data_IF_051207764270
#
_entry.id   IF_051207764270
#
_cell.length_a   1.000
_cell.length_b   1.000
_cell.length_c   1.000
_cell.angle_alpha   90.00
_cell.angle_beta   90.00
_cell.angle_gamma   90.00
#
_symmetry.space_group_name_H-M   'P 1'
#
loop_
_entity.id
_entity.type
_entity.pdbx_description
1 polymer ?
#
# COMPACT_ATOMS: atom_id res chain seq x y z
N UNK A 1 -28.69 -12.41 -13.36
CA UNK A 1 -28.57 -13.85 -12.30
C UNK A 1 -28.45 -14.19 -11.05
N UNK A 2 -29.45 -15.11 -10.56
CA UNK A 2 -30.03 -15.16 -9.22
C UNK A 2 -28.77 -16.13 -8.31
N UNK A 3 -27.98 -15.40 -7.56
CA UNK A 3 -27.25 -15.67 -6.45
C UNK A 3 -27.79 -16.92 -5.65
N UNK A 4 -28.37 -18.22 -6.05
CA UNK A 4 -28.48 -19.48 -5.71
C UNK A 4 -27.70 -20.50 -6.15
N UNK A 5 -26.37 -20.21 -6.67
CA UNK A 5 -25.75 -20.89 -7.08
C UNK A 5 -24.65 -21.02 -6.66
N UNK A 6 -24.05 -20.48 -5.46
CA UNK A 6 -22.95 -20.56 -4.27
C UNK A 6 -23.47 -21.19 -2.85
N UNK A 7 -24.11 -22.31 -3.38
CA UNK A 7 -23.97 -22.70 -1.44
C UNK A 7 -22.52 -23.22 -1.31
N UNK A 8 -21.65 -23.38 -0.40
CA UNK A 8 -20.34 -24.00 -0.68
C UNK A 8 -20.64 -24.72 -0.12
N UNK A 9 -19.63 -26.24 -0.21
CA UNK A 9 -19.60 -27.75 0.31
C UNK A 9 -19.73 -27.43 1.92
N UNK A 10 -20.73 -27.90 2.23
CA UNK A 10 -20.30 -28.00 3.94
C UNK A 10 -18.90 -27.97 4.45
N UNK A 11 -17.94 -28.70 3.96
CA UNK A 11 -16.92 -28.18 4.52
C UNK A 11 -15.81 -27.46 3.74
N UNK A 12 -16.27 -26.38 3.12
CA UNK A 12 -15.64 -25.30 2.30
C UNK A 12 -14.61 -24.69 3.34
N UNK A 13 -15.44 -24.13 4.14
CA UNK A 13 -14.48 -23.47 5.54
C UNK A 13 -14.59 -21.67 5.55
N UNK A 14 -15.39 -21.55 4.11
CA UNK A 14 -15.94 -20.10 4.02
C UNK A 14 -17.75 -19.78 3.97
N UNK A 15 -18.62 -18.81 4.09
CA UNK A 15 -19.29 -18.84 3.86
C UNK A 15 -19.16 -17.50 2.54
N UNK A 16 -20.38 -17.98 1.65
CA UNK A 16 -20.56 -17.46 0.63
C UNK A 16 -22.10 -15.79 0.63
N UNK A 17 -21.89 -15.21 0.30
CA UNK A 17 -23.10 -13.78 0.31
C UNK A 17 -23.30 -13.34 -0.79
N UNK A 18 -24.20 -12.53 -1.30
CA UNK A 18 -24.48 -11.38 -2.63
C UNK A 18 -23.46 -10.99 -1.93
N UNK A 19 -22.45 -9.91 -2.96
CA UNK A 19 -21.80 -8.68 -2.60
C UNK A 19 -22.52 -7.30 -3.25
N UNK A 20 -22.67 -6.49 -2.34
CA UNK A 20 -23.05 -5.03 -2.83
C UNK A 20 -21.99 -4.19 -3.30
N UNK A 21 -20.76 -4.79 -3.52
CA UNK A 21 -19.51 -4.13 -4.32
C UNK A 21 -19.47 -4.19 -5.69
N UNK A 22 -20.00 -5.61 -6.11
CA UNK A 22 -20.34 -5.54 -7.64
C UNK A 22 -21.64 -6.52 -8.23
N UNK A 23 -22.11 -5.67 -9.54
CA UNK A 23 -22.80 -6.19 -10.04
C UNK A 23 -22.62 -6.80 -11.61
N UNK A 24 -21.96 -6.04 -11.58
CA UNK A 24 -20.94 -6.99 -13.19
C UNK A 24 -19.87 -7.61 -12.35
N UNK A 25 -19.15 -8.69 -13.75
CA UNK A 25 -18.15 -9.28 -14.01
C UNK A 25 -16.82 -7.89 -14.10
N UNK A 26 -17.40 -6.87 -14.77
CA UNK A 26 -16.64 -5.71 -15.44
C UNK A 26 -16.00 -4.97 -14.15
N UNK A 27 -17.08 -4.52 -12.78
CA UNK A 27 -16.89 -4.02 -11.37
C UNK A 27 -16.08 -4.39 -11.02
N UNK A 28 -15.99 -5.84 -11.03
CA UNK A 28 -14.78 -6.46 -9.99
C UNK A 28 -13.48 -6.55 -10.99
N UNK A 29 -13.27 -6.77 -12.12
CA UNK A 29 -11.78 -6.49 -13.03
C UNK A 29 -11.65 -5.19 -12.99
N UNK A 30 -12.18 -4.09 -12.66
CA UNK A 30 -11.72 -2.63 -12.38
C UNK A 30 -11.04 -2.68 -11.19
N UNK A 31 -11.44 -3.48 -10.55
CA UNK A 31 -11.00 -3.53 -8.78
C UNK A 31 -10.14 -4.55 -8.26
N UNK A 32 -9.51 -5.27 -9.76
CA UNK A 32 -8.33 -5.94 -9.60
C UNK A 32 -7.32 -5.44 -10.58
N UNK A 33 -6.54 -3.76 -10.09
CA UNK A 33 -5.30 -3.53 -10.68
C UNK A 33 -3.76 -3.87 -10.74
N UNK A 34 -4.19 -5.30 -10.68
CA UNK A 34 -2.89 -5.86 -10.29
C UNK A 34 -1.66 -6.11 -11.59
N UNK A 35 -0.83 -5.62 -12.11
CA UNK A 35 0.40 -6.53 -13.43
C UNK A 35 1.03 -7.58 -12.38
N UNK A 36 1.32 -8.57 -13.18
CA UNK A 36 2.11 -9.51 -12.33
C UNK A 36 3.79 -8.89 -12.84
N UNK A 37 4.52 -8.93 -12.36
CA UNK A 37 6.41 -8.73 -12.44
C UNK A 37 6.85 -9.89 -13.68
N UNK A 38 7.35 -9.19 -14.34
CA UNK A 38 7.95 -10.53 -15.18
C UNK A 38 8.88 -10.79 -14.13
N UNK A 39 9.58 -12.69 -13.90
CA UNK A 39 10.40 -13.12 -13.17
C UNK A 39 11.82 -12.97 -12.98
N UNK A 40 12.65 -12.75 -13.90
CA UNK A 40 13.56 -12.37 -14.29
C UNK A 40 14.28 -11.15 -14.19
N UNK A 41 13.22 -10.30 -14.33
CA UNK A 41 13.40 -8.99 -14.20
C UNK A 41 13.32 -8.94 -12.28
N UNK A 42 12.27 -9.36 -11.61
CA UNK A 42 12.05 -9.47 -10.62
C UNK A 42 13.20 -9.93 -9.88
N UNK A 43 14.10 -10.46 -9.93
CA UNK A 43 15.06 -11.47 -9.29
C UNK A 43 16.00 -10.62 -9.97
N UNK A 44 16.44 -10.43 -10.86
CA UNK A 44 17.23 -8.81 -10.85
C UNK A 44 17.53 -7.47 -10.49
N UNK A 45 16.27 -7.33 -10.07
CA UNK A 45 16.28 -5.73 -9.49
C UNK A 45 16.25 -5.96 -8.42
N UNK A 46 15.79 -6.86 -7.03
CA UNK A 46 15.29 -7.34 -6.09
C UNK A 46 15.88 -8.50 -5.47
N UNK A 47 17.14 -8.65 -4.58
CA UNK A 47 17.09 -9.72 -3.72
C UNK A 47 16.00 -10.65 -3.08
N UNK A 48 16.11 -11.71 -3.37
CA UNK A 48 14.74 -12.45 -2.58
C UNK A 48 15.34 -13.06 -1.36
N UNK A 49 14.75 -12.31 -0.02
CA UNK A 49 15.32 -12.75 1.17
C UNK A 49 14.71 -13.95 2.07
N UNK A 50 15.41 -14.88 2.63
CA UNK A 50 15.32 -16.14 2.65
C UNK A 50 15.70 -16.22 4.07
N UNK A 51 14.72 -16.19 5.07
CA UNK A 51 14.93 -16.23 6.51
C UNK A 51 15.78 -17.37 7.08
N UNK A 52 16.64 -18.01 6.39
CA UNK A 52 16.88 -19.43 6.80
C UNK A 52 18.03 -19.49 7.71
N UNK A 53 18.63 -18.38 7.75
CA UNK A 53 19.26 -17.88 9.60
C UNK A 53 18.73 -18.17 10.57
N UNK A 54 17.67 -17.51 10.45
CA UNK A 54 16.57 -16.92 11.71
C UNK A 54 16.15 -18.76 12.15
N UNK A 55 16.71 -18.86 13.53
CA UNK A 55 16.28 -20.05 13.98
C UNK A 55 15.08 -19.62 15.20
N UNK A 56 14.12 -19.46 14.89
CA UNK A 56 12.81 -18.71 15.75
C UNK A 56 11.89 -19.84 15.62
N UNK A 57 10.80 -19.84 17.06
CA UNK A 57 9.72 -20.79 17.26
C UNK A 57 8.73 -19.91 16.41
N UNK A 58 8.10 -20.09 15.34
CA UNK A 58 6.96 -19.03 14.98
C UNK A 58 5.78 -19.90 16.36
N UNK A 59 5.03 -18.28 16.21
CA UNK A 59 3.41 -19.13 17.12
C UNK A 59 2.67 -19.51 16.35
N UNK A 60 1.74 -20.45 16.88
CA UNK A 60 0.48 -21.09 15.63
C UNK A 60 -0.30 -20.43 15.24
N UNK A 61 -0.50 -18.96 15.78
CA UNK A 61 -1.34 -18.09 15.51
C UNK A 61 -0.36 -16.23 15.79
N UNK A 62 -0.72 -15.69 14.74
CA UNK A 62 -0.38 -14.46 14.56
C UNK A 62 -1.19 -13.30 13.91
N UNK A 63 -1.01 -11.80 14.74
CA UNK A 63 -1.82 -11.18 14.04
C UNK A 63 -1.10 -9.41 14.72
N UNK A 64 -0.83 -8.74 13.45
CA UNK A 64 0.06 -8.11 13.51
C UNK A 64 -0.89 -6.61 14.49
N UNK A 65 -2.09 -6.31 14.56
CA UNK A 65 -2.78 -5.87 15.24
C UNK A 65 -2.54 -5.97 16.43
N UNK A 66 -2.60 -7.22 17.32
CA UNK A 66 -2.16 -7.80 18.55
C UNK A 66 -1.30 -7.03 19.18
N UNK A 67 -0.07 -7.33 18.53
CA UNK A 67 1.26 -7.22 18.77
C UNK A 67 2.45 -6.00 18.36
N UNK A 68 1.33 -4.96 17.19
CA UNK A 68 2.17 -3.87 17.16
C UNK A 68 0.48 -3.05 17.70
N UNK A 69 0.09 -2.98 18.79
CA UNK A 69 -1.24 -2.11 19.41
C UNK A 69 -1.02 -0.81 19.06
N UNK A 70 0.11 0.04 19.09
CA UNK A 70 0.73 1.34 19.05
C UNK A 70 1.09 1.72 17.63
N UNK A 71 -0.07 0.57 16.76
CA UNK A 71 0.43 1.39 15.22
C UNK A 71 -0.90 1.29 14.65
N UNK A 72 -1.46 2.52 14.67
CA UNK A 72 -2.67 2.58 14.18
C UNK A 72 -3.34 2.06 12.70
N UNK A 73 -2.38 2.37 11.95
CA UNK A 73 -2.49 1.82 10.51
C UNK A 73 -2.51 0.39 9.83
N UNK A 74 -2.36 -0.31 10.71
CA UNK A 74 -2.62 -1.88 10.59
C UNK A 74 -3.78 -1.59 10.46
N UNK A 75 -4.82 -1.09 11.56
CA UNK A 75 -6.20 -1.47 11.62
C UNK A 75 -6.82 -0.59 10.66
N UNK A 76 -6.09 0.33 9.87
CA UNK A 76 -7.27 0.72 8.83
C UNK A 76 -7.15 0.44 7.59
N UNK A 77 -8.61 -0.01 7.48
CA UNK A 77 -8.76 -0.26 5.63
C UNK A 77 -9.42 0.77 5.18
N UNK A 78 -8.63 0.85 3.72
CA UNK A 78 -8.84 2.04 2.98
C UNK A 78 -9.72 1.40 2.01
N UNK A 79 -10.05 2.79 0.86
CA UNK A 79 -10.80 2.69 -0.05
C UNK A 79 -9.89 2.63 -1.18
N UNK A 80 -9.60 2.44 -2.37
CA UNK A 80 -9.40 2.70 -3.98
C UNK A 80 -10.51 3.33 -4.41
N UNK A 81 -11.85 3.48 -4.51
CA UNK A 81 -12.83 4.13 -5.10
C UNK A 81 -12.83 3.23 -6.41
N UNK A 82 -13.35 3.71 -7.74
CA UNK A 82 -13.09 3.51 -8.82
C UNK A 82 -12.34 3.61 -10.07
N UNK A 83 -11.49 3.12 -9.24
CA UNK A 83 -9.96 2.89 -9.91
C UNK A 83 -8.76 1.97 -9.57
N UNK A 84 -8.15 0.96 -10.02
CA UNK A 84 -7.50 -0.18 -10.23
C UNK A 84 -6.12 -0.02 -10.01
N UNK A 85 -6.26 0.98 -8.39
CA UNK A 85 -4.82 1.49 -7.64
C UNK A 85 -4.68 0.46 -6.43
N UNK A 86 -4.74 -0.80 -6.53
CA UNK A 86 -4.80 -2.16 -5.61
C UNK A 86 -3.05 -2.12 -5.34
N UNK A 87 -2.91 -2.45 -6.80
CA UNK A 87 -1.30 -2.43 -6.44
C UNK A 87 -0.29 -1.36 -5.57
N UNK A 88 -0.80 0.00 -5.18
CA UNK A 88 -0.16 0.90 -4.98
C UNK A 88 -0.86 1.29 -3.33
N UNK A 89 -2.68 0.65 -2.95
CA UNK A 89 -3.02 0.69 -2.24
C UNK A 89 -1.58 -0.30 -1.05
N UNK A 90 -1.92 -1.95 -1.74
CA UNK A 90 -1.35 -2.75 -0.43
C UNK A 90 -0.20 -2.31 -0.42
N UNK A 91 0.87 -1.82 -1.33
CA UNK A 91 2.33 -1.46 -1.13
C UNK A 91 1.68 -0.07 0.19
N UNK A 92 1.21 1.38 0.17
CA UNK A 92 1.31 2.28 0.95
C UNK A 92 1.11 1.99 2.57
N UNK A 93 -0.15 1.08 2.73
CA UNK A 93 -0.54 0.27 3.57
C UNK A 93 0.63 -0.57 4.67
N UNK A 94 1.05 -1.76 3.78
CA UNK A 94 2.13 -1.86 4.43
C UNK A 94 3.14 -0.81 4.54
N UNK A 95 3.90 0.14 3.84
CA UNK A 95 5.19 0.80 3.95
C UNK A 95 4.63 1.86 5.53
N UNK A 96 3.20 2.37 5.54
CA UNK A 96 2.57 2.85 6.58
C UNK A 96 2.43 2.19 8.08
N UNK A 97 2.50 1.20 8.14
CA UNK A 97 2.66 -0.24 9.23
C UNK A 97 4.14 -0.19 9.23
N UNK A 98 5.17 -0.98 8.13
CA UNK A 98 6.49 -0.61 8.71
C UNK A 98 7.31 0.58 8.88
N UNK A 99 6.30 1.78 8.88
CA UNK A 99 7.42 2.71 9.28
C UNK A 99 7.07 3.18 10.53
N UNK A 100 6.10 2.75 11.31
CA UNK A 100 5.34 2.55 12.60
C UNK A 100 6.24 1.23 13.44
N UNK A 101 6.61 0.19 12.94
CA UNK A 101 6.87 -1.09 13.51
C UNK A 101 8.05 -0.46 13.42
N UNK A 102 9.00 -0.13 12.56
CA UNK A 102 10.74 -0.11 12.68
C UNK A 102 10.74 1.47 13.23
N UNK A 103 10.00 2.11 13.42
CA UNK A 103 10.40 3.45 14.28
C UNK A 103 10.22 2.76 15.42
N UNK A 104 9.73 1.95 16.08
CA UNK A 104 8.65 1.68 17.45
C UNK A 104 8.13 2.58 17.91
N UNK A 105 7.08 2.27 17.40
CA UNK A 105 6.23 3.37 17.12
C UNK A 105 6.12 4.80 17.61
N UNK A 106 7.22 5.25 17.51
CA UNK A 106 7.67 7.04 17.23
C UNK A 106 7.30 7.69 16.25
N UNK A 107 6.79 7.22 15.14
CA UNK A 107 6.89 7.87 13.63
C UNK A 107 5.13 6.81 13.61
N UNK A 108 3.99 7.45 13.26
CA UNK A 108 2.99 6.94 12.78
C UNK A 108 2.44 7.82 11.46
N UNK A 109 2.40 7.42 10.17
CA UNK A 109 1.88 8.06 9.40
C UNK A 109 1.71 7.12 8.05
N UNK A 110 0.62 7.75 7.38
CA UNK A 110 -0.15 7.51 6.57
C UNK A 110 0.60 8.04 5.23
N UNK A 111 1.08 7.20 4.55
CA UNK A 111 1.43 7.29 2.74
C UNK A 111 0.41 7.57 2.31
N UNK A 112 0.48 8.94 0.93
CA UNK A 112 -0.33 8.83 -0.15
C UNK A 112 -0.23 7.88 -1.15
N UNK A 113 -1.62 7.12 -1.18
CA UNK A 113 -1.49 6.08 -2.42
C UNK A 113 -1.86 6.95 -3.77
N UNK A 114 -2.25 8.19 -3.78
CA UNK A 114 -1.78 8.97 -4.95
C UNK A 114 -0.78 9.18 -5.40
N UNK A 115 0.17 9.92 -4.72
CA UNK A 115 1.55 10.23 -4.84
C UNK A 115 1.66 9.19 -5.70
N UNK A 116 1.78 7.95 -5.06
CA UNK A 116 2.57 6.83 -6.15
C UNK A 116 2.21 6.13 -6.89
N UNK A 117 0.48 6.33 -7.15
CA UNK A 117 -0.12 5.81 -8.33
C UNK A 117 0.57 7.10 -9.52
N UNK A 118 0.18 8.21 -8.96
CA UNK A 118 0.31 9.05 -10.52
C UNK A 118 2.07 9.12 -10.73
N UNK A 119 2.54 9.62 -9.61
CA UNK A 119 4.14 10.00 -10.01
C UNK A 119 5.42 8.50 -10.30
N UNK A 120 4.56 6.97 -9.70
CA UNK A 120 5.65 6.01 -10.46
C UNK A 120 5.56 6.07 -11.58
N UNK A 121 5.35 6.39 -12.58
CA UNK A 121 5.25 6.00 -14.33
C UNK A 121 6.33 4.69 -14.63
N UNK A 122 6.96 4.06 -13.42
CA UNK A 122 7.40 2.85 -13.76
C UNK A 122 6.84 1.24 -13.14
N UNK A 123 5.74 2.26 -12.31
CA UNK A 123 4.94 1.22 -11.37
C UNK A 123 4.02 0.47 -12.30
N UNK A 124 3.61 0.87 -13.71
CA UNK A 124 2.64 1.03 -14.37
C UNK A 124 2.00 2.22 -14.90
N UNK A 125 0.39 2.07 -15.04
CA UNK A 125 -0.52 2.79 -15.59
C UNK A 125 -1.69 3.31 -14.90
N UNK A 126 -1.48 3.30 -13.19
CA UNK A 126 -1.72 4.37 -12.67
C UNK A 126 -2.93 3.37 -11.83
N UNK A 127 -4.24 4.03 -11.94
CA UNK A 127 -5.18 3.18 -11.97
C UNK A 127 -5.60 2.27 -13.28
N UNK A 128 -4.81 2.27 -14.29
CA UNK A 128 -5.39 0.67 -15.48
C UNK A 128 -4.43 -0.33 -14.63
N UNK A 129 -3.92 -0.47 -13.33
CA UNK A 129 -3.28 -1.19 -12.80
C UNK A 129 -1.80 -1.01 -12.86
N UNK A 130 -0.84 -1.87 -11.57
CA UNK A 130 0.57 -1.52 -12.09
C UNK A 130 1.11 -3.09 -11.00
N UNK A 131 2.43 -3.00 -11.00
CA UNK A 131 3.46 -3.76 -10.81
C UNK A 131 3.65 -3.52 -9.26
N UNK A 132 3.29 -4.44 -8.07
CA UNK A 132 3.51 -4.31 -6.57
C UNK A 132 5.09 -3.92 -6.54
N UNK A 133 6.13 -4.72 -7.11
CA UNK A 133 7.38 -4.70 -6.42
C UNK A 133 7.74 -3.29 -7.06
N UNK A 134 7.71 -2.88 -8.17
CA UNK A 134 8.04 -1.39 -8.54
C UNK A 134 7.70 -0.17 -7.63
N UNK A 135 6.58 -0.99 -6.78
CA UNK A 135 6.32 0.19 -5.95
C UNK A 135 7.26 0.33 -4.48
N UNK A 136 7.44 -0.77 -4.47
CA UNK A 136 8.44 -0.68 -3.39
C UNK A 136 10.02 -0.07 -3.97
N UNK A 137 10.69 -0.19 -4.92
CA UNK A 137 11.40 0.42 -5.63
C UNK A 137 11.30 1.64 -5.46
N UNK A 138 10.43 2.19 -5.84
CA UNK A 138 9.63 3.87 -5.55
C UNK A 138 10.25 4.50 -4.19
N UNK A 139 9.35 3.59 -3.97
CA UNK A 139 9.35 4.25 -2.10
C UNK A 139 11.12 4.15 -1.73
N UNK A 140 11.93 3.45 -2.22
CA UNK A 140 13.04 2.98 -1.77
C UNK A 140 14.24 4.48 -2.23
N UNK A 141 13.65 4.41 -3.70
CA UNK A 141 14.32 5.59 -4.07
C UNK A 141 13.99 6.96 -4.22
N UNK A 142 13.00 7.25 -4.08
CA UNK A 142 12.39 8.54 -4.63
C UNK A 142 11.22 8.93 -3.18
N UNK A 143 10.77 8.32 -2.84
CA UNK A 143 10.30 8.30 -1.45
C UNK A 143 8.75 8.98 -1.79
N UNK A 144 8.06 8.88 -0.51
CA UNK A 144 6.51 8.57 -0.65
C UNK A 144 5.76 9.96 0.27
N UNK A 145 4.73 10.95 -0.21
CA UNK A 145 4.98 11.79 0.82
C UNK A 145 3.66 11.14 1.89
N UNK A 146 3.15 12.30 2.77
CA UNK A 146 1.90 11.50 3.61
C UNK A 146 0.61 11.76 3.13
N UNK A 147 -0.23 11.28 3.21
CA UNK A 147 -1.97 11.22 2.47
C UNK A 147 -2.62 10.10 2.17
N UNK A 148 -3.53 10.68 3.47
CA UNK A 148 -5.08 9.42 3.82
C UNK A 148 -6.17 9.64 2.66
N UNK A 149 -7.40 9.56 3.61
CA UNK A 149 -8.74 9.56 1.98
C UNK A 149 -9.33 11.14 1.59
N UNK A 150 -9.68 11.03 1.07
CA UNK A 150 -10.49 11.88 0.46
C UNK A 150 -11.89 12.23 1.53
N UNK A 151 -12.19 11.84 2.18
CA UNK A 151 -12.91 12.23 3.39
C UNK A 151 -12.12 13.22 4.56
N UNK A 152 -10.95 12.94 4.64
CA UNK A 152 -10.18 13.14 6.17
C UNK A 152 -9.19 13.84 5.71
N UNK A 153 -9.00 14.26 4.47
CA UNK A 153 -8.04 15.35 3.66
C UNK A 153 -6.52 15.63 4.29
N UNK A 154 -6.44 14.54 4.28
CA UNK A 154 -4.72 14.43 6.23
C UNK A 154 -3.56 14.14 5.07
N UNK A 155 -2.94 14.98 5.47
CA UNK A 155 -1.42 14.80 5.03
C UNK A 155 -1.09 15.70 3.47
N UNK A 156 0.26 15.55 2.94
CA UNK A 156 0.22 16.07 2.07
C UNK A 156 -0.37 16.50 0.65
N UNK A 157 -0.97 14.65 0.67
CA UNK A 157 -1.72 14.24 -1.25
C UNK A 157 -2.59 13.38 -0.56
N UNK A 158 -3.70 13.70 -0.11
CA UNK A 158 -4.85 12.77 0.09
C UNK A 158 -5.10 12.36 -1.30
N UNK A 159 -6.20 11.66 -0.51
CA UNK A 159 -6.87 10.55 -2.60
C UNK A 159 -7.60 11.20 -2.71
N UNK A 160 -7.59 11.56 -3.88
CA UNK A 160 -8.98 12.35 -4.83
C UNK A 160 -10.46 11.86 -5.09
N UNK A 161 -10.67 10.48 -4.90
CA UNK A 161 -11.39 9.70 -5.12
C UNK A 161 -12.04 9.43 -3.57
N UNK A 162 -13.42 9.47 -3.74
CA UNK A 162 -14.12 9.54 -2.23
C UNK A 162 -14.65 8.13 -2.29
N UNK A 163 -14.40 7.92 -0.94
CA UNK A 163 -15.27 7.04 -0.49
C UNK A 163 -16.86 6.09 -1.17
N UNK A 164 -17.01 5.38 -2.08
CA UNK A 164 -18.77 5.30 -3.00
C UNK A 164 -18.96 3.78 -2.58
N UNK A 165 -20.18 3.45 -2.43
CA UNK A 165 -21.11 2.06 -2.60
C UNK A 165 -21.35 1.79 -4.07
N UNK A 166 -20.78 0.68 -4.44
CA UNK A 166 -20.20 0.27 -5.92
C UNK A 166 -22.21 0.23 -6.45
N UNK A 167 -23.18 -0.61 -5.30
CA UNK A 167 -24.51 -0.56 -5.53
C UNK A 167 -25.64 -0.83 -4.25
N UNK A 168 -25.54 -0.35 -3.54
CA UNK A 168 -26.01 -0.29 -2.56
C UNK A 168 -26.58 1.30 -2.38
N UNK A 169 -27.69 1.52 -2.30
CA UNK A 169 -28.00 2.59 -1.31
C UNK A 169 -28.15 2.69 0.14
N UNK A 170 -26.76 2.76 0.91
CA UNK A 170 -26.82 2.89 2.25
C UNK A 170 -26.85 4.35 2.43
N UNK A 171 -27.49 5.17 3.38
CA UNK A 171 -27.23 5.94 4.05
C UNK A 171 -25.55 6.90 3.82
N UNK A 172 -25.10 6.11 3.87
CA UNK A 172 -23.40 6.37 4.06
C UNK A 172 -22.27 6.64 3.22
N UNK A 173 -22.20 6.01 1.77
CA UNK A 173 -21.96 6.67 0.42
C UNK A 173 -22.69 6.81 -0.32
N UNK A 174 -22.36 7.51 -1.14
CA UNK A 174 -22.47 7.73 -2.33
C UNK A 174 -22.41 6.84 -3.41
N UNK A 175 -23.16 6.33 -4.88
CA UNK A 175 -22.86 5.57 -5.78
C UNK A 175 -21.59 5.98 -6.44
N UNK A 176 -20.96 4.76 -6.40
CA UNK A 176 -19.22 5.03 -7.34
C UNK A 176 -19.78 5.69 -8.41
N UNK A 177 -19.39 6.58 -9.49
CA UNK A 177 -19.64 7.02 -10.51
C UNK A 177 -19.12 5.87 -11.36
N UNK A 178 -20.37 5.88 -12.31
CA UNK A 178 -20.31 4.33 -13.46
C UNK A 178 -19.40 4.41 -14.31
N UNK A 179 -18.23 5.44 -14.53
CA UNK A 179 -17.71 5.70 -15.29
C UNK A 179 -16.07 5.81 -14.55
N UNK A 180 -15.12 5.15 -14.84
CA UNK A 180 -13.69 4.88 -13.99
C UNK A 180 -13.27 6.22 -13.79
N UNK A 181 -12.07 6.06 -12.75
CA UNK A 181 -11.31 7.67 -12.48
C UNK A 181 -10.28 7.33 -13.19
N UNK A 182 -9.85 8.44 -14.23
CA UNK A 182 -8.41 8.62 -15.01
C UNK A 182 -7.49 8.56 -13.88
N UNK A 183 -6.23 7.97 -14.23
CA UNK A 183 -5.40 8.91 -13.21
C UNK A 183 -4.53 9.48 -13.32
N UNK A 184 -4.85 9.93 -12.11
CA UNK A 184 -4.71 11.91 -11.93
C UNK A 184 -2.98 12.02 -12.32
N UNK A 185 -2.79 13.26 -12.66
CA UNK A 185 -1.68 13.98 -12.75
C UNK A 185 -0.85 13.86 -11.49
N UNK A 186 0.66 13.42 -11.86
CA UNK A 186 1.92 14.19 -10.75
C UNK A 186 1.72 15.06 -10.11
N UNK A 187 1.53 15.38 -9.32
CA UNK A 187 1.68 16.85 -8.37
C UNK A 187 2.86 16.92 -7.66
N UNK A 188 3.79 17.89 -8.02
CA UNK A 188 4.62 17.94 -6.41
C UNK A 188 4.61 18.97 -5.55
N UNK A 189 3.70 18.87 -5.29
CA UNK A 189 3.10 19.78 -4.54
C UNK A 189 2.10 19.24 -3.12
N UNK A 190 1.96 19.95 -2.00
CA UNK A 190 1.26 19.35 -1.36
C UNK A 190 -0.25 19.99 -1.25
N UNK A 191 -1.29 20.07 -0.48
CA UNK A 191 -2.51 20.56 -0.32
C UNK A 191 -1.94 21.89 0.31
N UNK A 192 -2.97 22.92 0.19
CA UNK A 192 -2.58 24.59 0.52
C UNK A 192 -2.41 24.54 2.14
N UNK A 193 -3.29 23.44 2.86
CA UNK A 193 -3.45 23.68 4.26
C UNK A 193 -2.35 22.71 4.80
N UNK A 194 -1.52 22.03 4.05
CA UNK A 194 -0.34 21.18 4.36
C UNK A 194 1.19 22.34 4.28
N UNK A 195 1.30 22.64 5.99
CA UNK A 195 2.37 23.62 6.09
C UNK A 195 4.00 23.10 5.29
N UNK A 196 3.55 21.70 5.73
CA UNK A 196 5.27 20.77 5.67
C UNK A 196 5.65 20.36 3.79
N UNK A 197 6.48 21.34 3.28
CA UNK A 197 6.97 21.27 1.87
C UNK A 197 6.76 20.03 1.26
N UNK A 198 6.41 19.66 -0.05
CA UNK A 198 6.42 18.83 -0.45
C UNK A 198 8.06 17.45 -0.26
N UNK A 199 8.84 18.04 -0.75
CA UNK A 199 9.98 17.25 -0.58
C UNK A 199 10.57 17.18 0.80
N UNK A 200 10.42 17.82 1.85
CA UNK A 200 10.24 17.56 3.06
C UNK A 200 9.28 16.43 3.89
N UNK A 201 8.32 16.03 3.13
CA UNK A 201 7.17 15.37 3.41
C UNK A 201 7.41 13.95 3.13
N UNK A 202 8.21 13.88 2.44
CA UNK A 202 8.49 12.16 1.43
C UNK A 202 9.89 11.80 2.58
N UNK A 203 8.65 10.19 3.07
CA UNK A 203 9.71 8.78 3.89
C UNK A 203 9.89 7.81 2.57
N UNK A 204 11.17 7.61 3.14
CA UNK A 204 11.69 6.29 2.32
C UNK A 204 11.85 5.41 2.91
N UNK A 205 12.20 4.23 2.38
CA UNK A 205 12.84 2.82 3.19
C UNK A 205 13.76 2.95 4.21
N UNK A 206 13.44 2.97 5.75
CA UNK A 206 13.59 3.43 6.28
C UNK A 206 14.55 2.05 7.26
N UNK A 207 14.48 0.94 6.74
CA UNK A 207 14.93 0.29 7.25
C UNK A 207 16.38 -0.50 6.46
N UNK A 208 16.30 -0.07 5.22
CA UNK A 208 17.45 -0.26 4.42
C UNK A 208 18.47 1.37 4.70
N UNK A 209 18.23 1.99 4.94
CA UNK A 209 19.03 3.39 5.14
C UNK A 209 19.50 2.85 6.70
N UNK A 210 18.85 2.29 7.97
CA UNK A 210 19.83 1.85 8.82
C UNK A 210 20.24 0.70 8.53
N UNK A 211 20.13 -0.15 7.48
CA UNK A 211 20.92 -1.48 7.13
C UNK A 211 22.47 -0.94 6.86
N UNK A 212 22.24 -0.30 5.78
CA UNK A 212 23.20 0.68 4.72
C UNK A 212 24.10 1.30 5.90
N UNK A 213 23.42 2.28 7.15
CA UNK A 213 24.48 2.80 8.09
C UNK A 213 25.13 1.53 9.11
N UNK A 214 24.28 1.00 9.41
CA UNK A 214 25.20 -0.78 10.01
C UNK A 214 26.34 -1.13 9.35
N UNK A 215 25.93 -1.37 8.02
CA UNK A 215 26.75 -1.82 7.23
C UNK A 215 28.26 -0.98 7.02
N UNK A 216 27.69 0.70 7.26
CA UNK A 216 29.31 1.53 7.12
C UNK A 216 29.92 1.50 8.40
N UNK A 217 29.02 1.52 9.24
CA UNK A 217 29.59 1.24 10.79
C UNK A 217 30.87 -0.01 11.21
N UNK A 218 30.30 -1.01 10.48
CA UNK A 218 30.81 -2.25 10.36
C UNK A 218 32.04 -2.18 9.48
N UNK A 219 32.22 -1.85 8.43
CA UNK A 219 33.16 -1.66 7.58
C UNK A 219 34.19 -0.64 7.90
N UNK A 220 33.58 0.70 8.83
CA UNK A 220 34.80 1.43 9.09
C UNK A 220 35.27 0.64 10.72
N UNK A 221 34.83 -0.04 11.31
CA UNK A 221 35.25 -0.68 12.25
C UNK A 221 36.45 -1.51 12.22
N UNK A 222 36.01 -2.53 11.00
CA UNK A 222 37.16 -3.13 10.12
C UNK A 222 38.38 -2.97 9.32
N UNK A 223 38.22 -1.41 8.83
CA UNK A 223 39.52 -0.57 9.00
C UNK A 223 40.11 -0.28 9.78
N UNK A 224 39.27 -0.01 11.06
CA UNK A 224 40.06 0.58 12.41
C UNK A 224 41.20 -0.09 12.67
N UNK A 225 40.77 -1.64 12.89
CA UNK A 225 41.54 -3.13 13.07
C UNK A 225 42.13 -3.28 12.42
N UNK A 226 42.57 -3.22 11.19
CA UNK A 226 43.60 -3.64 9.96
C UNK A 226 44.97 -2.08 10.29
N UNK A 227 44.82 -1.03 11.18
CA UNK A 227 45.53 -0.11 11.46
C UNK A 227 46.53 -0.30 12.83
#
# INVERSE_FOLDING_TARGET
MEARLFSPSPNAGWKAQRTNRFSTIEDAKLMMGVILEDNNQRIKLRPTIRHNDVNIKLPKFFDSRKHWKNCPSIRTIRDQSSCGSCWAFGAVESMSDRICIHSKSKISVELSAVNLLSCCTRCGLGCNGGIPGMAWDYWKYEGIVTGGSNETHTGCQPYPFPKCNHHASTKSYPLCESHYYSTPECYKSCQDDYHKPYKKDKFYDMWLQQQQQQQQQQQQQQQQQQQ
#
